data_IF_186069755736
#
_entry.id   IF_186069755736
#
_cell.length_a   1.000
_cell.length_b   1.000
_cell.length_c   1.000
_cell.angle_alpha   90.00
_cell.angle_beta   90.00
_cell.angle_gamma   90.00
#
_symmetry.space_group_name_H-M   'P 1'
#
loop_
_entity.id
_entity.type
_entity.pdbx_description
1 polymer ?
#
# COMPACT_ATOMS: atom_id res chain seq x y z
N UNK A 1 43.23 20.41 -19.34
CA UNK A 1 42.70 19.35 -18.25
C UNK A 1 42.42 20.00 -17.03
N UNK A 2 40.41 20.04 -17.58
CA UNK A 2 39.61 20.33 -15.94
C UNK A 2 39.65 19.45 -15.18
N UNK A 3 40.07 19.96 -14.28
CA UNK A 3 39.76 18.97 -12.92
C UNK A 3 37.97 19.08 -12.80
N UNK A 4 37.05 18.01 -12.69
CA UNK A 4 35.82 18.07 -12.14
C UNK A 4 36.07 17.00 -11.04
N UNK A 5 36.48 17.64 -10.13
CA UNK A 5 35.91 16.93 -8.51
C UNK A 5 34.77 17.61 -8.17
N UNK A 6 33.88 16.76 -8.45
CA UNK A 6 32.31 17.25 -7.93
C UNK A 6 32.47 17.09 -6.36
N UNK A 7 32.72 18.30 -5.18
CA UNK A 7 32.55 18.23 -4.17
C UNK A 7 30.46 18.23 -3.73
N UNK A 8 30.55 16.56 -3.76
CA UNK A 8 29.17 16.54 -3.16
C UNK A 8 29.59 16.91 -1.79
N UNK A 9 30.08 17.62 -1.29
CA UNK A 9 30.15 17.75 0.38
C UNK A 9 28.97 17.24 1.10
N UNK A 10 28.37 16.32 1.45
CA UNK A 10 27.08 15.13 2.05
C UNK A 10 27.30 16.19 3.53
N UNK A 11 26.22 16.90 3.74
CA UNK A 11 25.82 17.43 4.88
C UNK A 11 25.28 16.35 5.86
N UNK A 12 26.37 15.84 6.60
CA UNK A 12 25.21 15.21 7.85
C UNK A 12 24.38 15.56 8.64
N UNK A 13 23.06 15.28 8.26
CA UNK A 13 22.13 16.02 9.07
C UNK A 13 22.53 15.75 10.33
N UNK A 14 21.88 16.42 11.66
CA UNK A 14 22.44 16.22 13.15
C UNK A 14 21.55 15.13 13.57
N UNK A 15 20.35 15.17 13.56
CA UNK A 15 19.27 14.28 13.68
C UNK A 15 18.99 12.63 13.14
N UNK A 16 19.47 11.63 13.02
CA UNK A 16 18.99 9.90 12.73
C UNK A 16 17.69 10.11 12.05
N UNK A 17 16.61 10.76 12.77
CA UNK A 17 15.10 10.55 12.70
C UNK A 17 14.84 11.60 11.49
N UNK A 18 15.67 12.47 10.91
CA UNK A 18 15.60 13.23 9.90
C UNK A 18 16.40 12.66 8.41
N UNK A 19 17.21 11.76 8.92
CA UNK A 19 18.23 11.42 7.88
C UNK A 19 16.87 10.33 6.80
N UNK A 20 16.48 10.65 5.63
CA UNK A 20 16.08 9.61 5.08
C UNK A 20 17.02 9.23 3.82
N UNK A 21 17.11 8.04 4.05
CA UNK A 21 17.78 7.25 2.82
C UNK A 21 17.67 8.10 1.00
N UNK A 22 18.32 8.57 0.59
CA UNK A 22 18.70 9.37 -0.38
C UNK A 22 17.29 8.96 -1.76
N UNK A 23 18.15 7.42 -1.69
CA UNK A 23 17.91 6.33 -2.45
C UNK A 23 16.26 6.40 -2.19
N UNK A 24 15.63 6.41 -1.13
CA UNK A 24 14.36 6.44 -0.81
C UNK A 24 13.81 7.63 -1.46
N UNK A 25 14.16 8.93 -1.40
CA UNK A 25 14.17 10.28 -1.51
C UNK A 25 13.44 10.22 -2.95
N UNK A 26 14.23 9.92 -3.94
CA UNK A 26 13.43 9.61 -5.51
C UNK A 26 12.74 9.17 -5.35
N UNK A 27 11.43 8.15 -4.70
CA UNK A 27 10.02 8.12 -5.25
C UNK A 27 9.35 9.00 -4.29
N UNK A 28 9.53 9.69 -3.84
CA UNK A 28 8.42 10.55 -2.81
C UNK A 28 8.01 12.08 -3.79
N UNK A 29 7.18 11.97 -4.31
CA UNK A 29 6.45 13.20 -4.66
C UNK A 29 5.85 13.92 -3.76
N UNK A 30 4.86 15.33 -3.80
CA UNK A 30 4.45 15.94 -3.21
C UNK A 30 2.61 15.36 -3.02
N UNK A 31 2.79 14.04 -4.24
CA UNK A 31 1.24 13.49 -4.07
C UNK A 31 1.49 12.09 -3.60
N UNK A 32 2.64 11.83 -2.41
CA UNK A 32 2.80 10.45 -1.97
C UNK A 32 2.85 10.96 -0.44
N UNK A 33 2.21 9.65 0.00
CA UNK A 33 1.54 9.67 1.62
C UNK A 33 3.08 10.22 2.43
N UNK A 34 3.01 11.08 3.75
CA UNK A 34 3.99 11.34 4.29
C UNK A 34 3.68 10.83 6.09
N UNK A 35 4.13 10.25 7.06
CA UNK A 35 3.89 10.46 7.97
C UNK A 35 3.26 11.94 8.47
N UNK A 36 2.45 11.45 9.52
CA UNK A 36 1.60 12.98 10.30
C UNK A 36 3.03 13.03 11.09
N UNK A 37 2.82 14.83 11.68
CA UNK A 37 3.98 15.03 12.75
C UNK A 37 3.46 14.21 14.23
N UNK A 38 2.24 13.46 14.53
CA UNK A 38 2.57 13.34 15.64
C UNK A 38 2.81 11.59 15.85
N UNK A 39 2.90 10.68 14.06
CA UNK A 39 3.92 9.63 14.11
C UNK A 39 5.42 9.78 15.52
N UNK A 40 6.17 10.91 15.12
CA UNK A 40 7.20 11.17 16.14
C UNK A 40 6.83 10.87 17.97
N UNK A 41 5.59 10.88 17.92
CA UNK A 41 5.04 10.64 19.40
C UNK A 41 4.90 9.21 19.32
N UNK A 42 5.01 8.12 18.80
CA UNK A 42 4.76 6.77 18.66
C UNK A 42 5.92 6.26 19.07
N UNK A 43 6.42 5.50 19.80
CA UNK A 43 7.43 4.32 20.44
C UNK A 43 7.05 2.92 20.63
N UNK A 44 7.46 2.37 19.13
CA UNK A 44 7.80 0.84 19.56
C UNK A 44 8.95 0.42 20.21
N UNK A 45 7.94 -0.43 20.96
CA UNK A 45 9.28 -0.85 21.92
C UNK A 45 9.06 -3.03 22.21
N UNK A 46 10.28 -3.18 22.01
CA UNK A 46 10.80 -4.88 21.43
C UNK A 46 10.99 -5.54 23.06
N UNK A 47 10.22 -6.23 23.44
CA UNK A 47 10.29 -7.06 25.27
C UNK A 47 11.07 -8.04 24.71
N UNK A 48 12.73 -8.12 25.46
CA UNK A 48 13.86 -9.22 25.06
C UNK A 48 13.52 -10.39 24.01
N UNK A 49 13.53 -9.59 23.08
CA UNK A 49 13.26 -10.04 21.67
C UNK A 49 14.68 -11.08 21.55
N UNK A 50 15.15 -12.44 20.81
CA UNK A 50 15.85 -13.44 20.80
C UNK A 50 16.22 -13.54 19.47
N UNK A 51 15.67 -13.13 18.51
CA UNK A 51 16.22 -13.12 16.64
C UNK A 51 16.42 -11.92 16.35
N UNK A 52 17.56 -11.55 16.30
CA UNK A 52 18.01 -10.20 15.22
C UNK A 52 17.04 -10.22 14.31
N UNK A 53 16.24 -11.59 13.34
CA UNK A 53 15.72 -11.64 12.29
C UNK A 53 14.72 -10.84 12.60
N UNK A 54 13.93 -11.35 13.68
CA UNK A 54 12.79 -10.41 13.52
C UNK A 54 12.99 -9.17 14.07
N UNK A 55 13.66 -8.55 15.51
CA UNK A 55 14.41 -7.10 15.63
C UNK A 55 14.29 -6.21 13.39
N UNK A 56 15.10 -7.32 13.05
CA UNK A 56 15.22 -6.45 11.58
C UNK A 56 13.71 -6.45 11.03
N UNK A 57 12.58 -7.73 10.99
CA UNK A 57 11.47 -7.65 10.45
C UNK A 57 10.77 -6.38 10.65
N UNK A 58 10.58 -6.06 12.09
CA UNK A 58 10.05 -5.03 13.01
C UNK A 58 10.57 -3.64 12.17
N UNK A 59 12.06 -3.61 12.01
CA UNK A 59 12.65 -2.41 11.62
C UNK A 59 12.27 -2.22 10.45
N UNK A 60 12.30 -3.27 9.40
CA UNK A 60 11.32 -3.03 8.07
C UNK A 60 9.80 -2.55 7.88
N UNK A 61 9.24 -2.73 8.95
CA UNK A 61 7.79 -2.71 8.93
C UNK A 61 7.85 -1.26 9.34
N UNK A 62 8.60 -0.79 10.33
CA UNK A 62 8.52 0.08 10.88
C UNK A 62 9.22 1.60 9.51
N UNK A 63 10.06 0.83 8.80
CA UNK A 63 10.41 2.07 7.66
C UNK A 63 9.25 1.85 6.71
N UNK A 64 8.45 0.92 6.43
CA UNK A 64 7.17 0.59 5.45
C UNK A 64 6.34 1.23 5.95
N UNK A 65 5.97 1.70 7.23
CA UNK A 65 4.62 2.30 7.84
C UNK A 65 4.99 3.69 8.31
N UNK A 66 6.36 3.91 8.47
CA UNK A 66 6.68 5.61 8.63
C UNK A 66 7.08 5.56 10.33
N UNK A 67 7.10 4.70 10.52
CA UNK A 67 7.52 5.04 12.54
C UNK A 67 9.13 5.02 12.23
N UNK A 68 9.82 5.28 13.63
CA UNK A 68 10.76 6.27 13.21
C UNK A 68 11.56 5.37 15.02
N UNK A 69 11.15 5.53 15.76
CA UNK A 69 11.27 5.02 17.31
C UNK A 69 11.20 3.89 17.54
N UNK A 70 12.31 3.25 17.98
CA UNK A 70 12.19 1.73 18.63
C UNK A 70 13.50 1.67 19.70
N UNK A 71 12.90 1.67 21.02
CA UNK A 71 13.52 0.46 22.02
C UNK A 71 13.45 -0.80 22.27
N UNK A 72 14.75 -1.45 22.64
CA UNK A 72 14.83 -2.61 22.91
C UNK A 72 15.03 -2.54 24.51
N UNK A 73 14.10 -3.18 25.05
CA UNK A 73 14.58 -4.39 26.44
C UNK A 73 15.13 -5.29 26.32
N UNK A 74 16.75 -5.36 26.73
CA UNK A 74 17.40 -6.41 26.35
C UNK A 74 17.44 -7.50 25.37
N UNK A 75 17.81 -6.90 24.48
CA UNK A 75 17.60 -8.17 23.56
C UNK A 75 18.71 -8.68 23.30
N UNK A 76 18.10 -10.21 22.83
CA UNK A 76 19.65 -10.88 22.35
C UNK A 76 20.05 -11.19 21.03
N UNK A 77 21.17 -10.86 21.27
CA UNK A 77 22.33 -10.57 20.18
C UNK A 77 22.18 -9.45 19.08
N UNK A 78 21.42 -8.64 19.71
CA UNK A 78 21.32 -7.41 18.93
C UNK A 78 22.36 -6.75 18.40
N UNK A 79 22.90 -6.63 17.02
CA UNK A 79 24.02 -6.07 16.11
C UNK A 79 23.35 -5.40 15.24
N UNK A 80 23.62 -3.73 15.57
CA UNK A 80 22.92 -2.90 14.59
C UNK A 80 23.16 -3.56 12.95
N UNK A 81 24.77 -3.63 13.12
CA UNK A 81 25.21 -4.22 11.49
C UNK A 81 24.47 -4.95 10.89
N UNK A 82 24.16 -5.88 11.88
CA UNK A 82 23.28 -7.43 11.40
C UNK A 82 21.84 -7.00 10.87
N UNK A 83 21.56 -6.40 11.74
CA UNK A 83 20.23 -6.02 11.58
C UNK A 83 19.83 -5.00 10.79
N UNK A 84 20.74 -3.87 9.81
CA UNK A 84 20.93 -3.21 8.93
C UNK A 84 20.88 -3.97 7.72
N UNK A 85 21.37 -4.98 7.46
CA UNK A 85 21.81 -5.91 6.57
C UNK A 85 20.34 -6.65 6.08
N UNK A 86 19.53 -7.02 7.22
CA UNK A 86 18.37 -7.58 6.58
C UNK A 86 16.91 -6.66 6.40
N UNK A 87 17.74 -5.33 7.64
CA UNK A 87 15.98 -4.93 6.90
C UNK A 87 16.53 -3.64 5.87
N UNK A 88 17.33 -3.32 5.11
CA UNK A 88 17.48 -2.60 4.14
C UNK A 88 17.53 -1.22 3.75
N UNK A 89 18.22 -0.41 3.67
CA UNK A 89 17.79 1.35 3.84
C UNK A 89 17.15 1.67 5.16
N UNK A 90 17.12 0.69 6.39
CA UNK A 90 16.52 1.60 7.50
C UNK A 90 17.54 1.69 8.59
N UNK A 91 18.62 2.23 8.20
CA UNK A 91 19.85 2.54 8.64
C UNK A 91 19.76 3.76 10.20
N UNK A 92 18.62 4.78 9.26
CA UNK A 92 18.17 5.37 10.11
C UNK A 92 17.27 5.24 11.54
N UNK A 93 16.63 4.29 11.04
CA UNK A 93 15.97 3.71 12.37
C UNK A 93 16.92 3.01 13.97
N UNK A 94 18.18 2.15 12.78
CA UNK A 94 18.85 1.42 13.61
C UNK A 94 19.78 2.29 14.33
N UNK A 95 20.44 2.96 14.04
CA UNK A 95 20.88 4.36 14.29
C UNK A 95 20.53 5.20 15.39
N UNK A 96 19.25 5.62 15.40
CA UNK A 96 18.38 5.92 16.81
C UNK A 96 18.12 4.89 17.58
N UNK A 97 17.98 3.89 17.70
CA UNK A 97 17.68 2.65 18.72
C UNK A 97 18.30 2.72 19.42
N UNK A 98 17.53 2.66 20.50
CA UNK A 98 18.30 2.62 22.06
C UNK A 98 17.85 1.88 22.83
N UNK A 99 18.86 0.98 23.28
CA UNK A 99 18.39 0.01 24.32
C UNK A 99 18.83 0.15 25.83
N UNK A 100 17.52 -0.81 26.41
CA UNK A 100 17.46 -0.27 27.53
C UNK A 100 17.48 -1.63 28.66
N UNK A 101 17.48 -1.71 29.80
CA UNK A 101 17.17 -2.92 30.63
C UNK A 101 15.69 -3.60 31.46
N UNK A 102 14.87 -2.28 31.24
CA UNK A 102 14.10 -2.52 31.43
C UNK A 102 12.62 -2.25 30.89
N UNK A 103 11.71 -2.47 30.77
CA UNK A 103 10.23 -2.26 30.67
C UNK A 103 9.63 -0.68 31.37
N UNK A 104 10.12 -0.81 32.61
CA UNK A 104 9.55 0.58 33.51
C UNK A 104 10.53 1.55 32.56
N UNK A 105 11.73 1.33 32.61
CA UNK A 105 12.94 2.20 31.78
C UNK A 105 12.24 2.49 30.31
N UNK A 106 11.95 1.47 29.47
CA UNK A 106 11.49 2.05 27.95
C UNK A 106 10.19 2.71 28.10
N UNK A 107 9.17 2.64 29.21
CA UNK A 107 8.43 3.61 28.93
C UNK A 107 8.19 4.96 30.31
N UNK A 108 9.06 4.68 30.77
CA UNK A 108 9.30 5.81 32.17
C UNK A 108 8.89 7.57 31.22
N UNK A 109 8.93 7.69 30.00
CA UNK A 109 8.18 8.86 29.78
C UNK A 109 7.36 8.80 28.51
N UNK A 110 6.72 7.56 28.80
CA UNK A 110 5.70 7.50 28.08
C UNK A 110 4.24 8.16 28.56
N UNK A 111 2.69 8.66 27.88
CA UNK A 111 1.93 9.11 28.25
C UNK A 111 0.46 8.22 28.07
N UNK A 112 0.97 7.04 27.38
CA UNK A 112 0.13 5.87 27.39
C UNK A 112 0.91 4.81 26.89
N UNK A 113 0.35 3.15 27.30
CA UNK A 113 1.33 2.59 26.83
C UNK A 113 0.45 1.07 26.72
N UNK A 114 0.51 1.00 25.32
CA UNK A 114 -0.53 -0.57 25.11
C UNK A 114 0.45 -1.44 25.05
N UNK A 115 0.08 -2.64 25.57
CA UNK A 115 0.63 -3.71 25.81
C UNK A 115 -0.13 -4.94 24.92
N UNK A 116 0.56 -5.31 24.29
CA UNK A 116 0.18 -6.78 23.27
C UNK A 116 0.21 -7.57 23.59
N UNK A 117 -0.49 -8.70 23.94
CA UNK A 117 -0.74 -9.88 24.75
C UNK A 117 -1.55 -11.38 23.53
N UNK A 118 -1.18 -12.28 23.77
CA UNK A 118 -1.78 -13.74 22.99
C UNK A 118 -2.96 -14.09 23.99
N UNK A 119 -2.53 -14.05 25.39
CA UNK A 119 -3.26 -14.66 26.17
C UNK A 119 -4.51 -14.22 26.32
N UNK A 120 -5.71 -14.33 26.87
CA UNK A 120 -6.64 -13.63 27.79
C UNK A 120 -6.25 -13.94 29.09
N UNK A 121 -6.23 -12.68 29.80
CA UNK A 121 -5.54 -12.81 31.64
C UNK A 121 -6.90 -13.21 32.11
N UNK A 122 -6.82 -14.15 33.47
CA UNK A 122 -7.26 -14.64 34.07
C UNK A 122 -7.41 -13.32 35.27
N UNK A 123 -6.82 -11.83 35.35
CA UNK A 123 -6.81 -11.07 36.13
C UNK A 123 -7.95 -9.60 35.49
N UNK A 124 -8.59 -9.24 35.76
CA UNK A 124 -9.23 -7.78 35.24
C UNK A 124 -8.21 -6.90 35.14
N UNK A 125 -7.78 -6.52 34.04
CA UNK A 125 -6.82 -6.01 33.52
C UNK A 125 -7.82 -5.01 32.65
N UNK A 126 -7.31 -3.48 32.22
CA UNK A 126 -7.97 -2.32 31.38
C UNK A 126 -7.87 -2.90 30.06
N UNK A 127 -8.25 -3.88 29.62
CA UNK A 127 -8.41 -4.73 28.06
C UNK A 127 -9.32 -4.28 27.16
N UNK A 128 -9.21 -3.59 26.01
CA UNK A 128 -9.51 -3.22 24.84
C UNK A 128 -9.72 -4.33 24.27
N UNK A 129 -10.79 -3.73 22.99
CA UNK A 129 -10.67 -4.61 22.05
C UNK A 129 -10.07 -4.33 20.88
N UNK A 130 -9.42 -5.46 19.98
CA UNK A 130 -8.22 -4.59 19.05
C UNK A 130 -8.24 -3.08 18.34
N UNK A 131 -9.64 -3.23 17.59
CA UNK A 131 -9.98 -1.75 16.85
C UNK A 131 -9.51 -0.41 18.23
N UNK A 132 -10.81 -0.52 19.21
CA UNK A 132 -10.33 0.27 19.91
C UNK A 132 -9.27 0.86 20.61
N UNK A 133 -8.35 -0.35 21.25
CA UNK A 133 -7.45 -0.17 21.46
C UNK A 133 -6.12 0.67 20.53
N UNK A 134 -6.24 0.19 19.16
CA UNK A 134 -5.56 1.03 18.27
C UNK A 134 -6.30 2.47 18.34
N UNK A 135 -7.43 2.72 17.94
CA UNK A 135 -8.02 3.83 18.35
C UNK A 135 -7.90 4.73 19.29
N UNK A 136 -7.91 4.71 20.16
CA UNK A 136 -7.28 5.01 21.69
C UNK A 136 -5.91 5.68 21.40
N UNK A 137 -4.97 4.38 21.28
CA UNK A 137 -3.28 4.80 21.12
C UNK A 137 -3.21 6.15 19.68
N UNK A 138 -3.90 5.84 19.05
CA UNK A 138 -3.67 6.73 17.76
C UNK A 138 -4.45 8.15 18.27
N UNK A 139 -5.46 8.72 18.53
CA UNK A 139 -6.59 9.65 19.44
C UNK A 139 -5.49 10.37 19.97
N UNK A 140 -4.70 9.44 21.30
CA UNK A 140 -3.63 9.82 22.17
C UNK A 140 -2.33 10.83 21.66
N UNK A 141 -1.90 9.52 20.58
CA UNK A 141 -0.85 10.56 19.67
C UNK A 141 -1.42 11.70 18.96
N UNK A 142 -2.39 12.14 18.41
CA UNK A 142 -3.00 12.94 17.62
C UNK A 142 -3.11 14.28 18.59
N UNK A 143 -3.52 13.86 19.49
CA UNK A 143 -3.79 14.69 21.09
C UNK A 143 -2.22 15.34 21.57
N UNK A 144 -1.52 14.50 21.17
CA UNK A 144 0.14 15.30 21.07
C UNK A 144 0.69 14.28 22.12
N UNK A 145 0.00 13.10 22.75
CA UNK A 145 0.79 12.63 23.99
C UNK A 145 1.76 11.62 23.26
N UNK A 146 2.47 11.61 24.46
CA UNK A 146 3.96 9.91 24.15
C UNK A 146 3.57 8.81 24.14
N UNK A 147 3.28 7.97 23.32
CA UNK A 147 2.69 7.14 23.36
C UNK A 147 3.59 5.69 22.93
N UNK A 148 3.13 4.38 23.39
CA UNK A 148 4.18 3.01 23.77
C UNK A 148 3.77 2.21 22.81
N UNK A 149 3.66 1.27 22.11
CA UNK A 149 3.49 0.08 21.21
C UNK A 149 4.40 -0.77 21.80
N UNK A 150 3.76 -2.08 23.18
CA UNK A 150 4.89 -2.83 23.36
C UNK A 150 4.53 -4.03 23.19
N UNK A 151 5.57 -4.83 22.14
CA UNK A 151 5.28 -6.27 22.11
C UNK A 151 6.57 -7.02 23.10
N UNK A 152 6.37 -8.29 23.69
CA UNK A 152 6.77 -9.11 24.35
C UNK A 152 7.61 -10.29 23.38
N UNK A 153 7.93 -10.54 24.30
CA UNK A 153 9.46 -12.05 23.57
C UNK A 153 8.47 -13.20 22.64
N UNK A 154 8.85 -13.59 21.80
CA UNK A 154 8.62 -14.59 20.81
C UNK A 154 8.04 -15.78 21.44
N UNK A 155 8.68 -16.55 22.74
CA UNK A 155 8.11 -17.71 22.89
C UNK A 155 6.85 -17.41 24.21
N UNK A 156 7.13 -17.00 25.21
CA UNK A 156 6.01 -16.25 25.95
C UNK A 156 5.39 -15.02 26.01
N UNK A 157 5.42 -14.13 25.26
CA UNK A 157 5.10 -12.73 25.25
C UNK A 157 5.51 -11.94 26.36
N UNK A 158 4.74 -10.96 26.91
CA UNK A 158 5.10 -10.08 28.04
C UNK A 158 4.76 -10.95 29.68
N UNK A 159 5.11 -10.65 30.42
CA UNK A 159 4.95 -11.29 31.53
C UNK A 159 3.95 -10.39 31.89
N UNK A 160 3.35 -10.71 33.21
CA UNK A 160 2.13 -10.05 34.48
C UNK A 160 2.93 -8.82 34.69
N UNK A 161 3.84 -9.04 35.35
CA UNK A 161 4.85 -7.86 36.26
C UNK A 161 4.80 -6.58 34.75
N UNK A 162 5.13 -6.72 33.48
CA UNK A 162 5.12 -6.48 32.47
C UNK A 162 3.74 -5.33 31.80
N UNK A 163 2.84 -6.62 31.97
CA UNK A 163 1.39 -5.73 32.01
C UNK A 163 0.97 -5.39 32.62
N UNK A 164 1.08 -5.18 34.09
CA UNK A 164 1.50 -4.32 35.09
C UNK A 164 1.76 -2.57 35.18
N UNK A 165 2.86 -2.74 33.96
CA UNK A 165 3.30 -1.42 33.47
C UNK A 165 2.43 -0.59 32.31
N UNK A 166 2.09 -1.28 31.49
CA UNK A 166 0.72 -1.15 30.29
C UNK A 166 -0.65 -0.62 31.15
N UNK A 167 -0.75 0.83 30.54
CA UNK A 167 -2.17 1.70 30.62
C UNK A 167 -3.05 1.02 29.94
N UNK A 168 -3.18 -0.28 29.28
CA UNK A 168 -4.11 -0.67 28.51
C UNK A 168 -3.20 -1.91 27.77
N UNK A 169 -4.12 -2.99 27.55
CA UNK A 169 -3.48 -4.20 26.77
C UNK A 169 -4.61 -4.40 25.72
N UNK A 170 -4.25 -5.25 24.84
CA UNK A 170 -5.13 -6.02 24.23
C UNK A 170 -4.60 -7.29 22.91
N UNK A 171 -5.66 -7.91 22.57
CA UNK A 171 -4.89 -9.00 21.84
C UNK A 171 -5.29 -9.06 20.24
N UNK A 172 -4.29 -8.83 19.14
CA UNK A 172 -4.64 -9.52 18.31
C UNK A 172 -5.48 -10.53 17.54
N UNK A 173 -6.65 -10.10 17.16
CA UNK A 173 -7.76 -11.33 16.67
C UNK A 173 -6.80 -12.59 16.20
N UNK A 174 -7.09 -13.62 17.16
CA UNK A 174 -6.34 -14.55 15.53
C UNK A 174 -7.34 -15.93 15.74
N UNK A 175 -6.68 -16.90 15.09
CA UNK A 175 -7.72 -18.00 15.28
C UNK A 175 -6.82 -18.70 16.88
N UNK A 176 -8.07 -18.97 17.59
CA UNK A 176 -8.17 -19.39 19.06
C UNK A 176 -7.58 -20.67 18.97
N UNK A 177 -7.37 -21.84 17.95
CA UNK A 177 -6.23 -22.69 17.82
C UNK A 177 -4.98 -22.52 17.60
N UNK A 178 -4.14 -21.47 17.00
CA UNK A 178 -3.01 -20.87 16.88
C UNK A 178 -2.87 -19.30 17.26
N UNK A 179 -2.89 -19.15 18.54
CA UNK A 179 -3.08 -17.52 18.71
C UNK A 179 -1.46 -17.02 18.64
N UNK A 180 -0.86 -17.48 18.55
CA UNK A 180 0.32 -16.70 19.01
C UNK A 180 1.05 -16.53 16.96
N UNK A 181 1.39 -15.16 17.10
CA UNK A 181 1.71 -14.54 15.48
C UNK A 181 3.58 -14.74 15.71
N UNK A 182 3.98 -14.75 14.94
CA UNK A 182 5.53 -14.24 14.90
C UNK A 182 5.97 -12.95 15.39
N UNK A 183 6.70 -12.16 16.24
CA UNK A 183 6.90 -10.72 16.99
C UNK A 183 6.97 -9.78 15.43
N UNK A 184 7.38 -10.54 14.47
CA UNK A 184 7.38 -9.43 13.01
C UNK A 184 5.88 -9.02 12.11
N UNK A 185 5.55 -9.87 12.52
CA UNK A 185 3.98 -10.39 11.96
C UNK A 185 3.04 -9.41 13.01
N UNK A 186 3.33 -9.61 13.84
CA UNK A 186 2.43 -9.02 14.63
C UNK A 186 2.58 -7.58 14.66
N UNK A 187 3.86 -6.75 14.92
CA UNK A 187 4.07 -5.58 14.82
C UNK A 187 3.73 -5.21 13.14
N UNK A 188 3.75 -6.02 12.38
CA UNK A 188 3.13 -5.79 10.72
C UNK A 188 1.89 -5.29 11.36
N UNK A 189 1.04 -6.34 11.38
CA UNK A 189 -0.18 -6.01 11.55
C UNK A 189 -1.23 -4.58 12.43
N UNK A 190 -0.48 -4.51 13.97
CA UNK A 190 -0.52 -3.48 14.41
C UNK A 190 0.27 -2.01 13.69
N UNK A 191 1.12 -2.06 13.25
CA UNK A 191 1.34 -1.02 12.38
C UNK A 191 0.92 -0.51 11.09
N UNK A 192 0.61 -1.46 10.50
CA UNK A 192 -0.40 -1.21 9.12
C UNK A 192 -1.35 -0.44 9.54
N UNK A 193 -1.93 -1.12 10.80
CA UNK A 193 -3.29 -0.28 11.39
C UNK A 193 -3.58 0.96 11.77
N UNK A 194 -2.16 1.57 12.36
CA UNK A 194 -1.71 3.12 12.67
C UNK A 194 -1.71 3.88 11.24
N UNK A 195 -0.81 3.39 10.44
CA UNK A 195 -0.86 3.62 9.24
C UNK A 195 -1.79 4.25 8.69
N UNK A 196 -2.87 3.16 8.33
CA UNK A 196 -4.11 3.07 7.76
C UNK A 196 -4.99 4.24 8.42
N UNK A 197 -5.14 4.30 9.60
CA UNK A 197 -5.87 5.45 10.60
C UNK A 197 -4.78 7.37 10.34
N UNK A 198 -3.27 6.89 9.95
CA UNK A 198 -3.25 7.81 9.52
C UNK A 198 -3.45 8.57 8.21
N UNK A 199 -4.46 8.20 7.27
CA UNK A 199 -4.81 8.07 5.78
C UNK A 199 -4.20 7.62 4.99
N UNK A 200 -2.78 6.39 5.66
CA UNK A 200 -2.21 5.92 4.12
C UNK A 200 -2.75 4.77 3.38
N UNK A 201 -3.91 4.50 3.46
CA UNK A 201 -5.24 3.98 2.57
C UNK A 201 -5.19 4.86 1.15
N UNK A 202 -5.19 6.44 1.86
CA UNK A 202 -5.55 7.51 0.68
C UNK A 202 -4.30 7.62 -0.39
N UNK A 203 -3.10 6.60 -0.06
CA UNK A 203 -2.67 7.01 -1.42
C UNK A 203 -3.41 6.56 -2.72
N UNK A 204 -3.38 8.10 -3.50
CA UNK A 204 -3.68 7.97 -4.94
C UNK A 204 -2.69 7.32 -5.67
N UNK A 205 -3.39 6.44 -6.55
CA UNK A 205 -2.02 6.21 -7.78
C UNK A 205 -2.26 7.35 -8.53
N UNK A 206 -1.04 7.37 -9.12
CA UNK A 206 -1.04 8.44 -10.57
C UNK A 206 -1.88 8.38 -11.51
N UNK A 207 -3.04 9.42 -11.40
CA UNK A 207 -3.63 9.54 -12.30
C UNK A 207 -3.10 9.88 -13.75
N UNK A 208 -3.90 9.01 -14.67
CA UNK A 208 -3.26 8.45 -15.95
C UNK A 208 -3.00 9.85 -16.90
N UNK A 209 -1.81 9.98 -16.94
CA UNK A 209 -1.22 11.35 -17.90
C UNK A 209 -2.14 11.75 -18.53
N UNK A 210 -2.97 11.72 -19.37
CA UNK A 210 -3.73 11.82 -20.01
C UNK A 210 -5.24 11.58 -19.88
N UNK A 211 -6.14 12.25 -19.32
CA UNK A 211 -8.09 11.82 -19.50
C UNK A 211 -8.09 12.08 -20.58
N UNK A 212 -8.88 11.14 -21.19
CA UNK A 212 -9.88 11.87 -22.34
C UNK A 212 -11.20 12.03 -21.92
N UNK A 213 -12.07 12.43 -22.39
CA UNK A 213 -13.67 12.75 -22.37
C UNK A 213 -14.50 11.15 -22.56
N UNK A 214 -15.38 10.78 -21.86
CA UNK A 214 -16.39 9.91 -22.30
C UNK A 214 -16.51 10.02 -23.68
N UNK A 215 -16.92 9.29 -24.55
CA UNK A 215 -17.12 8.95 -25.68
C UNK A 215 -18.63 9.80 -25.71
N UNK A 216 -18.96 10.30 -27.10
CA UNK A 216 -20.17 10.52 -27.05
C UNK A 216 -21.35 9.57 -27.65
N UNK A 217 -22.56 9.58 -27.48
CA UNK A 217 -23.04 8.62 -28.08
C UNK A 217 -23.46 8.48 -29.49
N UNK A 218 -22.85 9.70 -30.32
CA UNK A 218 -22.87 9.67 -32.01
C UNK A 218 -21.52 8.71 -31.98
N UNK A 219 -20.17 8.63 -31.21
CA UNK A 219 -18.59 8.19 -31.58
C UNK A 219 -18.80 6.60 -31.13
N UNK A 220 -19.96 6.66 -30.30
CA UNK A 220 -19.96 5.51 -30.24
C UNK A 220 -21.27 4.84 -31.35
N UNK A 221 -22.21 5.31 -31.86
CA UNK A 221 -22.77 4.69 -33.14
C UNK A 221 -21.47 4.57 -34.17
N UNK A 222 -21.37 5.71 -34.17
CA UNK A 222 -20.36 5.51 -35.17
C UNK A 222 -19.27 4.16 -34.80
N UNK A 223 -18.48 3.95 -34.13
CA UNK A 223 -18.02 2.79 -33.39
C UNK A 223 -18.76 1.20 -34.20
N UNK A 224 -19.83 1.41 -33.15
CA UNK A 224 -20.79 0.06 -33.78
C UNK A 224 -21.36 -0.54 -34.81
N UNK A 225 -21.67 1.05 -35.89
CA UNK A 225 -21.33 0.61 -37.48
C UNK A 225 -19.82 -0.05 -38.08
N UNK A 226 -18.72 0.78 -37.53
CA UNK A 226 -17.69 -0.13 -37.68
C UNK A 226 -17.62 -1.04 -37.63
N UNK A 227 -17.96 -1.69 -36.27
CA UNK A 227 -17.77 -3.20 -35.96
C UNK A 227 -18.64 -3.92 -36.44
N UNK A 228 -19.65 -3.61 -36.97
CA UNK A 228 -20.93 -4.28 -37.44
C UNK A 228 -20.40 -4.46 -39.36
N UNK A 229 -20.33 -3.55 -39.83
CA UNK A 229 -19.52 -3.77 -41.32
C UNK A 229 -18.34 -4.50 -41.26
N UNK A 230 -17.40 -4.44 -40.48
CA UNK A 230 -16.39 -5.57 -40.21
C UNK A 230 -16.61 -6.65 -39.52
N UNK A 231 -17.52 -7.34 -39.34
CA UNK A 231 -17.96 -8.64 -38.50
C UNK A 231 -18.89 -9.10 -40.16
N UNK A 232 -19.64 -8.54 -40.91
CA UNK A 232 -20.13 -8.85 -41.76
C UNK A 232 -18.61 -9.62 -43.00
N UNK A 233 -17.94 -8.07 -42.87
CA UNK A 233 -16.72 -8.65 -43.72
C UNK A 233 -16.32 -10.14 -43.45
N UNK A 234 -16.17 -10.37 -42.70
CA UNK A 234 -16.03 -11.68 -42.16
C UNK A 234 -16.54 -12.60 -42.06
N UNK A 235 -18.10 -12.44 -42.45
CA UNK A 235 -18.59 -13.69 -42.32
C UNK A 235 -19.48 -14.11 -41.00
N UNK A 236 -18.96 -13.19 -40.23
CA UNK A 236 -18.84 -13.49 -38.59
C UNK A 236 -20.72 -14.12 -38.31
N UNK A 237 -21.29 -13.01 -39.03
CA UNK A 237 -22.89 -12.86 -38.84
C UNK A 237 -23.77 -13.94 -39.36
N UNK A 238 -23.05 -14.66 -40.35
CA UNK A 238 -24.13 -15.43 -41.52
C UNK A 238 -24.72 -16.64 -40.64
N UNK A 239 -24.08 -16.97 -39.77
CA UNK A 239 -24.29 -18.39 -38.46
C UNK A 239 -25.23 -18.14 -37.37
N UNK A 240 -25.97 -16.54 -37.43
CA UNK A 240 -26.01 -16.24 -35.77
C UNK A 240 -27.08 -15.34 -36.36
N UNK A 241 -28.09 -15.23 -35.18
CA UNK A 241 -28.85 -13.72 -35.34
C UNK A 241 -28.65 -12.69 -34.68
N UNK A 242 -28.18 -12.10 -36.19
CA UNK A 242 -27.41 -10.67 -36.42
C UNK A 242 -27.81 -9.55 -35.29
N UNK A 243 -28.97 -9.63 -35.07
CA UNK A 243 -30.19 -8.61 -33.87
C UNK A 243 -29.34 -8.63 -32.66
N UNK A 244 -29.48 -10.41 -32.08
CA UNK A 244 -29.17 -10.73 -31.05
C UNK A 244 -27.21 -10.64 -30.87
N UNK A 245 -26.30 -10.75 -31.79
CA UNK A 245 -25.41 -10.86 -31.65
C UNK A 245 -24.89 -9.26 -31.72
N UNK A 246 -25.46 -8.66 -32.60
CA UNK A 246 -24.86 -7.07 -32.15
C UNK A 246 -25.62 -6.45 -30.78
N UNK A 247 -26.75 -6.79 -30.49
CA UNK A 247 -26.92 -6.45 -29.12
C UNK A 247 -26.34 -6.84 -27.74
N UNK A 248 -25.95 -7.50 -28.25
CA UNK A 248 -24.78 -8.04 -26.80
C UNK A 248 -23.77 -7.74 -27.04
N UNK A 249 -22.88 -7.48 -28.13
CA UNK A 249 -21.94 -6.64 -28.09
C UNK A 249 -21.96 -5.40 -27.81
N UNK A 250 -23.11 -4.49 -28.43
CA UNK A 250 -23.35 -3.08 -28.03
C UNK A 250 -23.35 -3.28 -26.15
N UNK A 251 -24.04 -3.75 -25.62
CA UNK A 251 -23.66 -4.09 -24.37
C UNK A 251 -22.89 -4.48 -23.32
N UNK A 252 -22.07 -5.14 -24.01
CA UNK A 252 -20.70 -5.88 -23.30
C UNK A 252 -19.48 -3.89 -23.91
N UNK A 253 -19.89 -3.19 -24.65
CA UNK A 253 -19.28 -2.31 -24.54
C UNK A 253 -19.69 -1.17 -23.88
N UNK A 254 -21.08 -1.14 -23.58
CA UNK A 254 -21.54 0.07 -23.00
C UNK A 254 -20.97 -0.19 -20.96
N UNK A 255 -20.64 -1.19 -20.63
CA UNK A 255 -20.77 -1.46 -19.84
C UNK A 255 -18.78 -1.03 -19.20
N UNK A 256 -18.21 -0.83 -20.48
CA UNK A 256 -17.05 -0.07 -20.17
C UNK A 256 -16.32 1.48 -20.07
N UNK A 257 -18.14 2.13 -20.42
CA UNK A 257 -17.72 3.48 -20.12
C UNK A 257 -16.53 3.87 -21.11
N UNK A 258 -16.18 3.81 -22.29
CA UNK A 258 -15.34 4.11 -23.24
C UNK A 258 -15.30 5.26 -23.30
N UNK A 259 -13.36 6.07 -23.16
CA UNK A 259 -13.46 7.42 -23.52
C UNK A 259 -13.07 7.52 -24.85
N UNK A 260 -13.25 8.81 -25.68
CA UNK A 260 -12.59 9.14 -27.19
C UNK A 260 -11.87 8.61 -27.32
N UNK A 261 -10.77 7.97 -26.90
CA UNK A 261 -9.24 7.29 -27.55
C UNK A 261 -9.72 6.05 -27.86
N UNK A 262 -10.39 5.09 -26.61
CA UNK A 262 -10.49 3.85 -26.51
C UNK A 262 -12.01 3.22 -27.81
N UNK A 263 -12.55 4.38 -27.78
CA UNK A 263 -13.77 4.22 -28.80
C UNK A 263 -12.77 4.76 -30.23
N UNK A 264 -12.17 5.80 -30.06
CA UNK A 264 -11.86 6.01 -32.02
C UNK A 264 -10.66 4.29 -32.23
N UNK A 265 -9.97 4.04 -31.20
CA UNK A 265 -8.71 2.94 -31.40
C UNK A 265 -10.03 1.58 -31.85
N UNK A 266 -10.27 1.38 -30.88
CA UNK A 266 -11.82 0.13 -31.53
C UNK A 266 -12.21 0.34 -32.47
N UNK A 267 -12.71 1.66 -33.13
CA UNK A 267 -12.84 2.12 -34.69
C UNK A 267 -11.96 1.85 -35.67
N UNK A 268 -10.81 2.20 -35.15
CA UNK A 268 -9.14 2.11 -36.41
C UNK A 268 -9.05 0.47 -36.19
N UNK A 269 -9.69 -0.08 -35.58
CA UNK A 269 -9.15 -1.86 -35.69
C UNK A 269 -10.11 -2.00 -36.39
N UNK A 270 -11.71 -1.95 -36.31
CA UNK A 270 -12.53 -2.25 -37.27
C UNK A 270 -12.62 -1.84 -38.54
N UNK A 271 -11.48 -0.50 -38.69
CA UNK A 271 -11.79 -0.74 -40.08
C UNK A 271 -10.48 -0.55 -40.99
N UNK A 272 -9.44 -1.23 -39.91
CA UNK A 272 -8.37 -1.94 -40.64
C UNK A 272 -8.50 -3.52 -41.08
N UNK A 273 -9.55 -3.79 -40.23
CA UNK A 273 -9.77 -4.96 -40.71
C UNK A 273 -10.52 -5.29 -42.12
N UNK A 274 -11.47 -4.57 -42.37
CA UNK A 274 -12.02 -4.13 -43.85
C UNK A 274 -10.97 -3.67 -44.74
N UNK A 275 -10.21 -2.43 -44.48
CA UNK A 275 -9.16 -2.97 -45.60
C UNK A 275 -7.61 -3.73 -45.45
N UNK A 276 -7.54 -4.72 -44.85
CA UNK A 276 -7.01 -5.49 -44.94
C UNK A 276 -7.46 -6.80 -45.68
N UNK A 277 -8.88 -7.10 -45.99
CA UNK A 277 -9.47 -7.73 -46.59
C UNK A 277 -9.35 -7.42 -47.45
N UNK A 278 -9.21 -6.07 -48.09
CA UNK A 278 -9.55 -5.66 -49.58
C UNK A 278 -8.24 -5.63 -50.29
N UNK A 279 -7.26 -5.35 -49.29
CA UNK A 279 -5.79 -5.31 -49.61
C UNK A 279 -5.75 -6.91 -50.23
N UNK A 280 -6.07 -7.70 -49.41
CA UNK A 280 -6.18 -9.30 -49.75
C UNK A 280 -7.01 -9.87 -51.41
N UNK A 281 -7.93 -8.74 -51.59
CA UNK A 281 -8.99 -9.53 -52.79
C UNK A 281 -9.85 -10.04 -52.17
N UNK A 282 -10.37 -9.90 -50.95
CA UNK A 282 -11.23 -11.35 -50.49
C UNK A 282 -12.19 -10.63 -50.49
N UNK A 283 -12.48 -8.91 -50.66
CA UNK A 283 -14.09 -8.18 -50.52
C UNK A 283 -14.45 -7.52 -52.02
N UNK A 284 -14.87 -7.35 -52.08
CA UNK A 284 -15.21 -6.12 -53.86
C UNK A 284 -14.91 -5.02 -52.49
N UNK A 285 -14.30 -3.99 -54.03
CA UNK A 285 -14.61 -2.48 -53.54
C UNK A 285 -16.08 -1.65 -53.31
N UNK A 286 -16.34 -2.23 -52.06
CA UNK A 286 -17.48 -1.61 -51.45
C UNK A 286 -17.19 -0.23 -50.78
N UNK A 287 -17.65 0.85 -51.88
CA UNK A 287 -17.62 2.21 -51.74
C UNK A 287 -17.48 3.26 -50.30
N UNK A 288 -17.01 4.17 -50.35
CA UNK A 288 -16.87 5.08 -49.13
C UNK A 288 -17.18 5.01 -47.92
N UNK A 289 -17.30 5.06 -46.61
CA UNK A 289 -18.20 4.72 -45.51
C UNK A 289 -18.99 6.02 -45.43
N UNK A 290 -20.52 5.95 -45.83
CA UNK A 290 -21.57 6.88 -46.05
C UNK A 290 -22.64 6.82 -47.07
N UNK A 291 -22.32 6.14 -48.23
CA UNK A 291 -23.37 6.52 -49.10
C UNK A 291 -24.61 5.11 -48.29
N UNK A 292 -25.64 5.80 -47.82
CA UNK A 292 -26.76 4.93 -48.04
C UNK A 292 -27.64 5.27 -49.03
N UNK A 293 -27.97 3.79 -49.84
CA UNK A 293 -28.28 4.13 -50.75
C UNK A 293 -30.00 3.49 -50.50
N UNK A 294 -30.59 4.27 -50.49
CA UNK A 294 -31.70 4.59 -50.71
C UNK A 294 -31.94 4.27 -51.43
N UNK A 295 -32.67 2.84 -51.96
CA UNK A 295 -33.75 2.36 -52.40
C UNK A 295 -34.72 2.29 -52.21
N UNK A 296 -36.30 3.08 -53.43
CA UNK A 296 -37.91 2.33 -52.46
C UNK A 296 -37.92 1.11 -53.13
#
# INVERSE_FOLDING_TARGET
MTDRSSRFVRRKPEDPLTRRDESLAFVASDQTWRPPDWFTNVLVVLVEPTDPVNIGGVVRVMANTGFLRLRLVRPVGFDPWHVGGIAHYTQHIVEATQVVESLPEAVADRQFVLGFTGKHNRVERNALQFAAALDAATEAAQAGQSVALVFGREDYGLSNTMLDACHAVTTIPTNPAYPSLNLAQAALLVLYQVFQRSGGEQQRYRPPRRVAPIASSELLEHLFADLERALDAIEFLHSRSRTSALRSLRVALYRTRLDVREASLLRAVFIEVRKFLKRKGVIADVGPVGSQTTDE
#
